data_IF_889613597795
#
_entry.id   IF_889613597795
#
_cell.length_a   1.000
_cell.length_b   1.000
_cell.length_c   1.000
_cell.angle_alpha   90.00
_cell.angle_beta   90.00
_cell.angle_gamma   90.00
#
_symmetry.space_group_name_H-M   'P 1'
#
loop_
_entity.id
_entity.type
_entity.pdbx_description
1 polymer ?
#
# COMPACT_ATOMS: atom_id res chain seq x y z
N UNK A 1 -27.50 27.44 34.08
CA UNK A 1 -26.61 26.58 34.13
C UNK A 1 -27.26 25.77 33.00
N UNK A 2 -28.51 25.66 32.27
CA UNK A 2 -29.02 25.55 31.13
C UNK A 2 -27.80 25.13 29.75
N UNK A 3 -27.49 26.86 29.81
CA UNK A 3 -27.02 27.39 28.84
C UNK A 3 -25.12 26.80 28.06
N UNK A 4 -25.12 26.19 29.37
CA UNK A 4 -23.36 25.82 29.34
C UNK A 4 -23.66 24.37 28.80
N UNK A 5 -24.72 23.59 29.75
CA UNK A 5 -24.94 22.14 29.52
C UNK A 5 -25.15 22.20 27.62
N UNK A 6 -25.94 23.00 26.91
CA UNK A 6 -26.00 23.03 25.59
C UNK A 6 -24.73 23.17 24.96
N UNK A 7 -23.91 24.38 25.18
CA UNK A 7 -22.03 24.09 24.67
C UNK A 7 -21.70 23.06 24.97
N UNK A 8 -21.72 22.48 25.88
CA UNK A 8 -20.97 21.61 25.97
C UNK A 8 -21.28 20.32 25.54
N UNK A 9 -22.68 19.98 24.87
CA UNK A 9 -23.31 18.94 24.29
C UNK A 9 -22.43 18.81 23.20
N UNK A 10 -22.80 20.61 22.74
CA UNK A 10 -22.46 20.95 20.66
C UNK A 10 -21.17 20.00 20.81
N UNK A 11 -20.26 21.11 21.43
CA UNK A 11 -18.88 20.60 21.44
C UNK A 11 -18.09 19.36 21.57
N UNK A 12 -19.12 18.16 22.12
CA UNK A 12 -18.91 16.97 22.27
C UNK A 12 -19.47 16.22 20.77
N UNK A 13 -20.54 17.17 20.32
CA UNK A 13 -20.79 16.52 19.22
C UNK A 13 -20.03 16.91 17.83
N UNK A 14 -19.35 18.07 18.02
CA UNK A 14 -18.00 18.47 16.95
C UNK A 14 -16.70 17.50 17.05
N UNK A 15 -16.69 16.78 18.28
CA UNK A 15 -15.46 16.36 18.79
C UNK A 15 -15.54 14.75 17.90
N UNK A 16 -17.22 14.54 17.86
CA UNK A 16 -17.06 13.39 16.87
C UNK A 16 -17.20 13.16 15.84
N UNK A 17 -17.52 14.25 15.23
CA UNK A 17 -16.99 13.87 13.40
C UNK A 17 -15.70 13.67 13.08
N UNK A 18 -15.47 12.80 12.04
CA UNK A 18 -14.56 12.11 11.29
C UNK A 18 -13.40 11.07 12.04
N UNK A 19 -13.80 10.17 12.76
CA UNK A 19 -12.84 9.14 12.56
C UNK A 19 -13.84 8.20 10.83
N UNK A 20 -13.42 8.53 10.13
CA UNK A 20 -13.37 7.69 9.00
C UNK A 20 -12.56 6.06 9.32
N UNK A 21 -12.99 5.30 9.17
CA UNK A 21 -12.41 3.93 9.39
C UNK A 21 -12.77 3.36 7.88
N UNK A 22 -11.93 2.73 7.15
CA UNK A 22 -11.63 2.84 5.68
C UNK A 22 -11.42 1.46 6.16
N UNK A 23 -12.01 0.39 5.90
CA UNK A 23 -12.33 -1.52 6.60
C UNK A 23 -12.17 -1.84 5.60
N UNK A 24 -11.94 -2.73 5.25
CA UNK A 24 -12.57 -3.48 4.28
C UNK A 24 -13.54 -4.55 4.35
N UNK A 25 -14.95 -4.49 3.39
CA UNK A 25 -15.75 -5.62 4.33
C UNK A 25 -16.01 -6.54 4.09
N UNK A 26 -16.60 -6.77 5.31
CA UNK A 26 -16.43 -8.60 6.47
C UNK A 26 -17.02 -9.46 5.02
N UNK A 27 -16.10 -10.37 5.27
CA UNK A 27 -16.43 -11.71 4.38
C UNK A 27 -18.38 -12.19 5.13
N UNK A 28 -19.09 -12.28 3.77
CA UNK A 28 -20.36 -12.96 3.53
C UNK A 28 -20.49 -14.74 3.92
N UNK A 29 -18.98 -15.05 3.79
CA UNK A 29 -19.15 -16.51 3.55
C UNK A 29 -17.05 -16.75 3.94
N UNK A 30 -17.03 -17.90 4.44
CA UNK A 30 -16.02 -18.62 4.45
C UNK A 30 -14.72 -18.72 3.47
N UNK A 31 -15.23 -18.28 1.93
CA UNK A 31 -14.11 -18.15 1.49
C UNK A 31 -14.94 -17.87 0.29
N UNK A 32 -14.50 -16.76 -0.92
CA UNK A 32 -14.53 -16.16 -2.26
C UNK A 32 -13.27 -15.91 -2.63
N UNK A 33 -12.36 -16.94 -3.32
CA UNK A 33 -11.69 -16.98 -4.32
C UNK A 33 -11.80 -15.65 -5.24
N UNK A 34 -10.49 -14.88 -5.82
CA UNK A 34 -10.65 -14.13 -6.59
C UNK A 34 -10.59 -14.84 -7.90
N UNK A 35 -11.66 -14.46 -9.36
CA UNK A 35 -11.74 -14.79 -10.25
C UNK A 35 -11.68 -14.07 -11.00
N UNK A 36 -9.28 -14.30 -12.09
CA UNK A 36 -8.85 -13.55 -12.79
C UNK A 36 -9.31 -13.74 -13.74
N UNK A 37 -10.49 -14.19 -14.80
CA UNK A 37 -10.55 -14.35 -15.96
C UNK A 37 -12.21 -13.83 -16.31
N UNK A 38 -12.65 -13.18 -15.17
CA UNK A 38 -14.21 -12.73 -15.21
C UNK A 38 -13.70 -11.05 -15.56
N UNK A 39 -14.52 -10.77 -16.63
CA UNK A 39 -14.82 -9.30 -16.96
C UNK A 39 -15.44 -8.47 -15.94
N UNK A 40 -16.28 -9.15 -15.38
CA UNK A 40 -17.20 -7.35 -14.35
C UNK A 40 -16.07 -6.87 -13.53
N UNK A 41 -16.60 -5.29 -13.43
CA UNK A 41 -15.70 -4.69 -12.60
C UNK A 41 -16.70 -4.67 -11.47
N UNK A 42 -16.09 -4.90 -10.06
CA UNK A 42 -16.76 -4.53 -8.86
C UNK A 42 -15.36 -4.40 -8.06
N UNK A 43 -16.27 -4.10 -6.54
CA UNK A 43 -14.81 -3.57 -5.92
C UNK A 43 -14.14 -4.79 -5.05
N UNK A 44 -13.12 -4.82 -4.73
CA UNK A 44 -12.48 -5.71 -5.18
C UNK A 44 -12.18 -6.89 -5.64
N UNK A 45 -12.55 -8.66 -6.16
CA UNK A 45 -12.13 -9.51 -7.12
C UNK A 45 -14.03 -10.44 -7.37
N UNK A 46 -14.32 -10.56 -8.49
CA UNK A 46 -15.33 -11.64 -8.75
C UNK A 46 -14.88 -12.57 -8.00
N UNK A 47 -15.71 -13.16 -6.94
CA UNK A 47 -15.51 -14.60 -7.01
C UNK A 47 -15.77 -16.23 -8.14
N UNK A 48 -14.66 -17.10 -7.69
CA UNK A 48 -14.97 -18.01 -8.63
C UNK A 48 -15.81 -18.86 -8.00
N UNK A 49 -16.71 -19.87 -8.63
CA UNK A 49 -17.49 -20.74 -7.77
C UNK A 49 -16.43 -21.61 -7.33
N UNK A 50 -17.17 -21.92 -5.76
CA UNK A 50 -16.65 -22.53 -4.81
C UNK A 50 -16.21 -23.90 -4.96
N UNK A 51 -17.03 -24.50 -5.50
CA UNK A 51 -16.56 -26.47 -6.38
C UNK A 51 -15.22 -26.17 -7.10
N UNK A 52 -14.68 -25.26 -7.55
CA UNK A 52 -13.50 -24.69 -8.40
C UNK A 52 -12.38 -24.58 -7.38
N UNK A 53 -13.02 -24.16 -6.28
CA UNK A 53 -11.49 -23.35 -5.53
C UNK A 53 -10.95 -24.42 -5.05
N UNK A 54 -9.44 -24.74 -5.13
CA UNK A 54 -8.20 -25.69 -5.17
C UNK A 54 -7.24 -24.84 -3.62
N UNK A 55 -6.47 -25.65 -3.35
CA UNK A 55 -5.78 -25.74 -1.70
C UNK A 55 -4.64 -24.16 -2.75
N UNK A 56 -4.33 -24.87 -3.88
CA UNK A 56 -3.15 -23.69 -4.25
C UNK A 56 -3.91 -22.16 -4.55
N UNK A 57 -4.98 -21.94 -4.49
CA UNK A 57 -6.09 -20.33 -4.44
C UNK A 57 -5.90 -19.56 -3.18
N UNK A 58 -5.39 -20.07 -2.29
CA UNK A 58 -4.54 -19.86 -1.01
C UNK A 58 -3.19 -20.06 -0.30
N UNK A 59 -2.30 -20.60 -1.62
CA UNK A 59 -0.79 -20.66 -1.16
C UNK A 59 0.35 -19.83 -2.21
N UNK A 60 0.89 -19.28 -1.70
CA UNK A 60 2.55 -18.42 -2.25
C UNK A 60 3.35 -19.06 -2.06
N UNK A 61 4.16 -19.91 -2.73
CA UNK A 61 5.89 -19.64 -2.58
C UNK A 61 6.48 -18.50 -3.01
N UNK A 62 7.79 -18.63 -2.38
CA UNK A 62 8.93 -17.90 -2.79
C UNK A 62 8.97 -16.67 -2.24
N UNK A 63 8.63 -16.47 -0.77
CA UNK A 63 8.92 -15.38 0.33
C UNK A 63 10.09 -16.24 1.06
N UNK A 64 10.45 -17.04 0.47
CA UNK A 64 12.01 -17.74 1.04
C UNK A 64 13.14 -16.97 0.55
N UNK A 65 13.02 -16.76 -0.99
CA UNK A 65 13.74 -15.78 -1.33
C UNK A 65 13.88 -14.80 -1.71
N UNK A 66 15.11 -14.19 -1.39
CA UNK A 66 15.48 -12.74 -0.70
C UNK A 66 15.09 -12.20 -2.52
N UNK A 67 14.50 -10.93 -2.13
CA UNK A 67 14.58 -10.03 -3.48
C UNK A 67 16.02 -9.42 -3.89
N UNK A 68 15.99 -9.16 -5.16
CA UNK A 68 17.13 -8.34 -5.88
C UNK A 68 16.90 -6.99 -5.03
N UNK A 69 17.63 -6.34 -4.61
CA UNK A 69 18.57 -5.24 -3.83
C UNK A 69 19.59 -4.30 -4.65
N UNK A 70 20.17 -4.88 -5.58
CA UNK A 70 20.54 -4.13 -6.46
C UNK A 70 19.89 -3.23 -7.40
N UNK A 71 19.88 -2.21 -6.50
CA UNK A 71 19.29 -0.77 -7.54
C UNK A 71 19.38 0.71 -6.79
N UNK A 72 19.06 1.28 -6.99
CA UNK A 72 18.78 3.08 -6.22
C UNK A 72 19.02 2.92 -5.20
N UNK A 73 17.97 1.80 -4.50
CA UNK A 73 17.21 2.44 -3.36
C UNK A 73 17.76 1.36 -2.61
N UNK A 74 18.44 0.19 -2.81
CA UNK A 74 19.23 -0.92 -2.06
C UNK A 74 18.06 -1.75 -1.32
N UNK A 75 17.33 -1.77 -1.70
CA UNK A 75 15.55 -2.55 -0.77
C UNK A 75 14.92 -3.36 -2.33
N UNK A 76 14.12 -4.09 -2.07
CA UNK A 76 12.92 -4.67 -2.62
C UNK A 76 11.76 -5.18 -1.91
N UNK A 77 10.90 -4.87 -1.95
CA UNK A 77 9.26 -5.12 -1.60
C UNK A 77 8.86 -6.13 -2.55
N UNK A 78 8.48 -7.22 -2.19
CA UNK A 78 7.89 -8.10 -2.66
C UNK A 78 6.33 -8.34 -2.07
N UNK A 79 5.46 -7.81 -2.83
CA UNK A 79 4.02 -7.99 -2.31
C UNK A 79 3.36 -9.33 -2.44
N UNK A 80 2.82 -9.88 -1.52
CA UNK A 80 1.79 -10.91 -1.31
C UNK A 80 0.40 -10.69 -1.01
N UNK A 81 -0.43 -9.83 -1.96
CA UNK A 81 -1.12 -9.72 -1.76
C UNK A 81 -2.46 -10.13 -3.01
N UNK A 82 -3.77 -10.04 -3.10
CA UNK A 82 -4.98 -11.02 -3.77
C UNK A 82 -4.42 -11.24 -5.12
N UNK A 83 -3.39 -10.87 -5.49
CA UNK A 83 -3.01 -10.50 -6.98
C UNK A 83 -2.19 -12.21 -7.18
N UNK A 84 -1.37 -12.48 -6.27
CA UNK A 84 -0.32 -13.39 -5.71
C UNK A 84 -1.23 -14.38 -4.96
N UNK A 85 -2.00 -14.06 -3.71
CA UNK A 85 -2.90 -15.46 -3.29
C UNK A 85 -4.78 -14.81 -3.63
N UNK A 86 -5.39 -15.21 -4.73
CA UNK A 86 -6.73 -15.16 -4.83
C UNK A 86 -7.72 -15.75 -3.90
N UNK A 87 -7.26 -16.52 -2.46
CA UNK A 87 -7.60 -16.95 -1.73
C UNK A 87 -8.05 -15.51 -0.37
N UNK A 88 -7.58 -14.71 -0.89
CA UNK A 88 -7.38 -13.22 0.21
C UNK A 88 -8.28 -12.53 -0.05
N UNK A 89 -8.97 -13.03 -1.38
CA UNK A 89 -10.52 -11.90 -1.36
C UNK A 89 -10.87 -11.91 -0.33
N UNK A 90 -12.03 -10.85 0.16
CA UNK A 90 -12.61 -10.52 0.97
C UNK A 90 -11.72 -10.92 2.09
N UNK A 91 -10.92 -11.05 2.18
CA UNK A 91 -10.42 -11.39 3.92
C UNK A 91 -9.33 -10.21 4.48
N UNK A 92 -9.31 -8.90 3.49
CA UNK A 92 -9.01 -7.79 4.24
C UNK A 92 -7.58 -7.86 4.83
N UNK A 93 -6.74 -8.81 4.52
CA UNK A 93 -5.36 -8.76 5.00
C UNK A 93 -4.64 -9.20 3.34
N UNK A 94 -3.51 -8.62 3.20
CA UNK A 94 -1.99 -8.85 2.81
C UNK A 94 -0.86 -8.94 3.49
N UNK A 95 0.08 -9.77 2.59
CA UNK A 95 1.69 -9.40 3.32
C UNK A 95 2.24 -8.61 2.10
N UNK A 96 3.62 -8.22 2.81
CA UNK A 96 4.60 -8.00 1.93
C UNK A 96 6.22 -8.46 2.53
N UNK A 97 6.84 -8.87 2.26
CA UNK A 97 8.27 -9.43 2.03
C UNK A 97 9.24 -8.20 1.95
N UNK A 98 10.26 -7.20 2.56
CA UNK A 98 11.11 -6.24 2.11
C UNK A 98 12.28 -6.16 2.63
N UNK A 99 13.28 -6.81 1.83
CA UNK A 99 14.81 -7.12 2.00
C UNK A 99 15.47 -5.66 1.51
N UNK A 100 16.40 -5.36 2.51
CA UNK A 100 17.36 -4.42 2.12
C UNK A 100 18.66 -4.82 2.23
N UNK A 101 19.56 -4.08 1.64
CA UNK A 101 21.42 -4.04 1.35
C UNK A 101 21.26 -2.85 2.69
N UNK A 102 22.55 -2.78 3.03
CA UNK A 102 23.10 -2.59 3.84
C UNK A 102 22.96 -0.63 3.64
N UNK A 103 22.49 0.41 4.02
CA UNK A 103 22.14 1.31 3.62
C UNK A 103 20.97 1.65 2.95
N UNK A 104 20.65 0.26 2.44
CA UNK A 104 19.37 0.61 1.55
C UNK A 104 17.95 0.87 2.57
N UNK A 105 16.90 1.55 1.77
CA UNK A 105 15.62 1.88 2.24
C UNK A 105 14.63 1.87 1.72
N UNK A 106 13.49 1.91 2.38
CA UNK A 106 12.20 1.63 2.15
C UNK A 106 11.54 3.06 2.52
N UNK A 107 11.52 4.36 2.17
CA UNK A 107 10.52 5.96 2.63
C UNK A 107 11.50 6.10 3.86
N UNK A 108 10.69 6.38 5.10
CA UNK A 108 11.51 6.61 5.77
C UNK A 108 12.69 5.79 6.70
N UNK A 109 12.30 3.96 6.43
CA UNK A 109 12.86 2.77 6.98
C UNK A 109 14.30 2.98 6.18
N UNK A 110 14.97 2.79 6.82
CA UNK A 110 16.22 2.32 6.69
C UNK A 110 17.38 1.42 7.05
N UNK A 111 18.14 0.66 6.38
CA UNK A 111 18.84 -0.46 7.05
C UNK A 111 19.98 0.13 7.39
N UNK A 112 20.50 0.03 9.32
CA UNK A 112 21.23 1.16 9.34
C UNK A 112 22.75 -0.12 9.65
N UNK A 113 22.26 -1.52 9.65
CA UNK A 113 23.76 -2.15 9.77
C UNK A 113 24.07 -2.38 8.80
N UNK A 114 25.49 -3.45 8.84
CA UNK A 114 26.55 -3.76 8.08
C UNK A 114 25.82 -4.72 7.05
N UNK A 115 24.58 -5.70 6.96
CA UNK A 115 24.47 -6.39 6.76
C UNK A 115 23.47 -6.16 5.97
N UNK A 116 22.51 -7.50 5.10
CA UNK A 116 21.30 -7.73 4.65
C UNK A 116 20.34 -7.54 5.65
N UNK A 117 19.12 -6.87 5.75
CA UNK A 117 18.33 -6.99 6.63
C UNK A 117 16.69 -7.71 5.79
N UNK A 118 15.84 -8.33 6.68
CA UNK A 118 14.69 -8.66 6.12
C UNK A 118 13.28 -7.79 6.81
N UNK A 119 12.43 -7.37 6.31
CA UNK A 119 10.84 -6.76 7.29
C UNK A 119 9.91 -7.41 6.73
N UNK A 120 9.08 -7.43 7.49
CA UNK A 120 7.78 -8.04 6.91
C UNK A 120 7.03 -7.12 7.45
N UNK A 121 5.64 -6.84 6.67
CA UNK A 121 4.92 -6.19 6.77
C UNK A 121 3.17 -7.05 6.60
N UNK A 122 2.59 -6.86 7.67
CA UNK A 122 1.07 -7.35 7.46
C UNK A 122 0.38 -6.25 7.62
N UNK A 123 -0.91 -6.42 6.48
CA UNK A 123 -1.47 -5.10 5.91
C UNK A 123 -3.07 -5.73 6.46
N UNK A 124 -3.73 -4.48 6.76
CA UNK A 124 -5.26 -4.92 6.99
C UNK A 124 -5.87 -4.23 5.78
N UNK A 125 -5.63 -4.92 4.38
CA UNK A 125 -6.28 -4.88 3.40
C UNK A 125 -5.75 -6.11 2.04
N UNK A 126 -6.66 -6.30 1.27
CA UNK A 126 -6.45 -7.45 0.82
C UNK A 126 -5.60 -6.63 -0.91
N UNK A 127 -5.55 -5.89 -0.84
CA UNK A 127 -4.88 -4.64 -1.69
C UNK A 127 -4.74 -3.26 -1.53
N UNK A 128 -3.51 -3.09 -1.28
CA UNK A 128 -2.81 -1.87 0.42
C UNK A 128 -2.64 -0.89 -1.26
N UNK A 129 -2.01 -1.24 -1.90
CA UNK A 129 -1.61 -1.03 -2.96
C UNK A 129 0.07 -0.45 -2.48
N UNK A 130 1.07 -0.29 -3.61
CA UNK A 130 2.22 0.35 -3.43
C UNK A 130 2.51 1.99 -4.20
N UNK A 131 2.71 2.52 -3.17
CA UNK A 131 3.07 4.12 -4.20
C UNK A 131 4.75 4.25 -3.70
N UNK A 132 5.70 4.38 -4.70
CA UNK A 132 6.91 4.97 -4.53
C UNK A 132 7.04 6.27 -4.74
N UNK A 133 6.84 7.18 -3.36
CA UNK A 133 6.41 8.61 -3.42
C UNK A 133 7.27 9.58 -4.54
N UNK A 134 8.46 9.21 -4.17
CA UNK A 134 9.61 9.53 -5.47
C UNK A 134 9.35 9.45 -6.51
N UNK A 135 9.22 7.85 -7.40
CA UNK A 135 8.50 7.83 -8.14
C UNK A 135 7.27 8.80 -8.60
N UNK A 136 6.36 8.80 -8.19
CA UNK A 136 4.85 8.90 -8.37
C UNK A 136 4.88 10.87 -8.41
N UNK A 137 5.79 11.41 -7.98
CA UNK A 137 5.98 12.72 -7.67
C UNK A 137 7.19 13.37 -8.78
N UNK A 138 8.08 13.00 -9.30
CA UNK A 138 9.47 12.73 -9.63
C UNK A 138 9.69 12.45 -10.87
N UNK A 139 9.14 11.81 -11.13
CA UNK A 139 9.37 10.24 -12.01
C UNK A 139 7.95 10.19 -12.84
N UNK A 140 6.60 10.82 -12.77
CA UNK A 140 5.40 10.60 -13.11
C UNK A 140 5.25 10.41 -15.06
N UNK A 141 4.53 10.06 -15.53
CA UNK A 141 4.25 10.32 -16.91
C UNK A 141 2.89 10.69 -17.31
N UNK A 142 2.65 11.85 -17.53
CA UNK A 142 3.08 12.71 -17.91
C UNK A 142 4.14 13.22 -16.95
N UNK A 143 4.71 14.16 -16.52
CA UNK A 143 5.87 14.57 -15.95
C UNK A 143 4.80 15.57 -14.85
N UNK A 144 4.66 15.84 -13.35
CA UNK A 144 4.34 16.94 -12.85
C UNK A 144 4.64 18.54 -13.43
N UNK A 145 4.38 19.00 -13.63
CA UNK A 145 5.02 20.87 -13.93
C UNK A 145 5.74 21.17 -13.01
N UNK A 146 7.12 22.16 -13.54
CA UNK A 146 7.93 22.38 -11.98
C UNK A 146 7.15 23.22 -11.84
N UNK A 147 6.13 24.35 -11.69
CA UNK A 147 5.94 25.09 -11.05
C UNK A 147 4.81 24.74 -9.98
N UNK A 148 4.35 23.79 -10.47
CA UNK A 148 3.62 22.79 -9.27
C UNK A 148 4.60 22.18 -8.06
N UNK A 149 5.98 21.62 -8.56
CA UNK A 149 6.70 20.82 -7.79
C UNK A 149 7.77 22.29 -6.89
N UNK A 150 8.05 23.13 -7.75
CA UNK A 150 8.62 24.24 -7.28
C UNK A 150 7.91 24.93 -6.06
N UNK A 151 6.77 25.39 -6.22
CA UNK A 151 5.74 25.93 -5.49
C UNK A 151 5.21 24.90 -4.08
N UNK A 152 4.95 23.73 -4.08
CA UNK A 152 4.73 22.79 -3.79
C UNK A 152 6.30 22.53 -2.61
N UNK A 153 7.73 22.61 -2.94
CA UNK A 153 8.24 21.76 -1.86
C UNK A 153 9.41 23.32 -2.25
N UNK A 154 8.89 24.59 -2.15
CA UNK A 154 9.31 25.81 -1.95
C UNK A 154 10.87 25.92 -2.71
N UNK A 155 11.27 24.90 -3.61
CA UNK A 155 12.90 24.90 -4.30
C UNK A 155 12.41 26.05 -5.92
N UNK A 156 14.07 25.96 -6.06
CA UNK A 156 13.79 26.49 -7.78
C UNK A 156 13.62 25.46 -8.68
N UNK A 157 13.87 25.44 -9.89
CA UNK A 157 13.37 25.20 -11.07
C UNK A 157 14.11 24.24 -11.45
N UNK A 158 15.57 24.99 -11.22
CA UNK A 158 16.66 23.79 -11.70
C UNK A 158 16.80 22.65 -10.60
N UNK A 159 16.78 23.18 -8.87
CA UNK A 159 16.34 21.85 -8.29
C UNK A 159 15.49 20.65 -8.63
N UNK A 160 14.53 21.01 -9.04
CA UNK A 160 13.22 20.30 -9.45
C UNK A 160 13.57 19.78 -11.12
N UNK A 161 14.32 20.02 -11.98
CA UNK A 161 14.38 19.58 -13.17
C UNK A 161 15.57 18.24 -12.64
N UNK A 162 16.84 18.65 -12.00
CA UNK A 162 17.40 17.50 -10.98
C UNK A 162 17.32 16.60 -10.49
N UNK A 163 16.03 16.97 -9.32
CA UNK A 163 15.12 16.10 -9.16
C UNK A 163 14.77 14.84 -9.88
N UNK A 164 13.59 15.59 -11.08
CA UNK A 164 13.60 14.75 -11.91
C UNK A 164 14.46 13.77 -13.22
N UNK A 165 15.40 14.29 -13.07
CA UNK A 165 16.53 13.77 -14.25
C UNK A 165 16.76 12.29 -13.33
N UNK A 166 16.20 12.06 -12.18
CA UNK A 166 16.77 11.08 -11.58
C UNK A 166 16.49 9.87 -11.48
N UNK A 167 14.45 10.47 -12.01
CA UNK A 167 13.77 9.26 -11.81
C UNK A 167 13.45 8.96 -13.34
#
# INVERSE_FOLDING_TARGET
MAKHNILLLCLLAFSCRYLALAFEPSPLQDFCVADKSSSALVNGMVCKDPKLAQAEDFFFAGLHVPGNTSNNQGSKVTPVNVAQIPGLNTFGISMARVDYAPWGLVHYQRNIGYGNAVGIAALSSQNPGVITIANAVFGSNPAIGAEVLTKAFQVDKNTVDHIQAQF
#
